data_IF_421835301528
#
_entry.id   IF_421835301528
#
_cell.length_a   1.000
_cell.length_b   1.000
_cell.length_c   1.000
_cell.angle_alpha   90.00
_cell.angle_beta   90.00
_cell.angle_gamma   90.00
#
_symmetry.space_group_name_H-M   'P 1'
#
loop_
_entity.id
_entity.type
_entity.pdbx_description
1 polymer ?
#
# COMPACT_ATOMS: atom_id res chain seq x y z
N UNK A 1 0.10 19.74 5.24
CA UNK A 1 0.38 19.15 6.34
C UNK A 1 -0.12 17.87 6.21
N UNK A 2 0.19 17.04 4.96
CA UNK A 2 -0.76 15.91 4.64
C UNK A 2 -1.19 14.47 5.24
N UNK A 3 0.03 14.24 6.30
CA UNK A 3 0.08 13.08 7.01
C UNK A 3 0.06 13.08 8.82
N UNK A 4 0.37 13.96 8.82
CA UNK A 4 0.48 14.12 10.84
C UNK A 4 -0.79 14.31 11.25
N UNK A 5 -1.52 15.55 10.98
CA UNK A 5 -3.13 16.03 11.19
C UNK A 5 -3.97 14.46 10.43
N UNK A 6 -3.79 13.78 9.69
CA UNK A 6 -4.36 12.39 8.87
C UNK A 6 -4.62 11.30 9.87
N UNK A 7 -2.77 11.35 10.71
CA UNK A 7 -2.82 10.32 11.52
C UNK A 7 -3.46 10.63 13.25
N UNK A 8 -3.91 11.88 12.97
CA UNK A 8 -4.31 12.69 15.09
C UNK A 8 -5.36 11.53 14.60
N UNK A 9 -6.36 12.58 13.53
CA UNK A 9 -8.15 12.38 13.02
C UNK A 9 -8.31 10.92 13.23
N UNK A 10 -7.65 10.03 12.64
CA UNK A 10 -7.83 8.74 12.43
C UNK A 10 -7.28 8.19 14.06
N UNK A 11 -6.98 7.98 15.05
CA UNK A 11 -6.57 7.82 15.95
C UNK A 11 -7.56 8.02 17.22
N UNK A 12 -7.84 9.26 17.16
CA UNK A 12 -9.12 10.37 17.69
C UNK A 12 -10.53 9.26 17.13
N UNK A 13 -10.99 9.37 16.31
CA UNK A 13 -11.84 8.59 15.77
C UNK A 13 -12.08 7.10 16.47
N UNK A 14 -10.88 6.73 15.93
CA UNK A 14 -10.64 4.61 16.38
C UNK A 14 -11.10 5.14 18.34
N UNK A 15 -10.04 5.87 18.74
CA UNK A 15 -10.33 6.08 20.20
C UNK A 15 -11.55 5.80 20.65
N UNK A 16 -12.73 6.84 20.11
CA UNK A 16 -13.91 7.35 20.25
C UNK A 16 -14.58 6.07 20.16
N UNK A 17 -14.74 5.43 19.20
CA UNK A 17 -15.47 4.06 18.94
C UNK A 17 -14.93 2.96 19.29
N UNK A 18 -13.71 2.98 20.00
CA UNK A 18 -13.48 1.94 21.31
C UNK A 18 -14.02 2.29 22.23
N UNK A 19 -14.35 3.60 23.36
CA UNK A 19 -14.99 3.82 24.37
C UNK A 19 -16.20 3.58 23.79
N UNK A 20 -16.70 3.98 22.90
CA UNK A 20 -18.34 3.63 22.42
C UNK A 20 -18.71 2.17 22.49
N UNK A 21 -18.07 1.50 21.67
CA UNK A 21 -18.22 -0.37 21.77
C UNK A 21 -17.72 -0.56 23.53
N UNK A 22 -17.10 0.09 24.60
CA UNK A 22 -16.95 0.42 25.68
C UNK A 22 -17.90 0.48 26.80
N UNK A 23 -18.44 1.23 26.26
CA UNK A 23 -19.44 2.24 26.99
C UNK A 23 -21.14 1.14 27.02
N UNK A 24 -21.36 0.86 25.84
CA UNK A 24 -22.50 -0.03 25.19
C UNK A 24 -22.24 -1.85 25.19
N UNK A 25 -21.02 -2.85 25.72
CA UNK A 25 -20.75 -3.44 25.47
C UNK A 25 -20.38 -4.49 24.44
N UNK A 26 -20.34 -3.59 23.30
CA UNK A 26 -19.79 -3.84 21.74
C UNK A 26 -18.97 -4.15 21.55
N UNK A 27 -18.75 -5.85 21.58
CA UNK A 27 -17.85 -6.61 21.35
C UNK A 27 -17.77 -6.80 19.63
N UNK A 28 -16.12 -6.26 19.36
CA UNK A 28 -15.59 -5.98 17.79
C UNK A 28 -14.11 -6.90 18.06
N UNK A 29 -13.84 -7.54 16.45
CA UNK A 29 -12.73 -8.02 16.64
C UNK A 29 -11.50 -7.19 15.44
N UNK A 30 -12.22 -6.28 14.97
CA UNK A 30 -11.47 -5.69 13.61
C UNK A 30 -11.94 -4.07 13.64
N UNK A 31 -11.20 -3.79 13.29
CA UNK A 31 -10.97 -1.86 13.09
C UNK A 31 -10.93 -1.57 11.75
N UNK A 32 -11.61 -0.75 10.99
CA UNK A 32 -11.77 -0.45 9.76
C UNK A 32 -11.62 0.93 9.50
N UNK A 33 -11.06 1.64 8.37
CA UNK A 33 -11.16 2.61 7.82
C UNK A 33 -12.12 3.04 6.09
N UNK A 34 -12.72 4.01 5.92
CA UNK A 34 -13.15 4.37 4.92
C UNK A 34 -13.59 5.59 4.38
N UNK A 35 -12.37 6.48 3.55
CA UNK A 35 -12.82 7.45 3.13
C UNK A 35 -13.84 7.84 2.92
N UNK A 36 -14.53 8.78 2.85
CA UNK A 36 -15.74 9.63 2.47
C UNK A 36 -15.77 9.89 1.16
N UNK A 37 -14.59 9.78 0.28
CA UNK A 37 -15.47 9.41 -1.00
C UNK A 37 -14.61 8.10 -2.21
N UNK A 38 -14.82 6.95 -0.89
CA UNK A 38 -14.97 5.55 -1.27
C UNK A 38 -16.26 4.76 -1.55
N UNK A 39 -16.71 4.15 -2.86
CA UNK A 39 -17.48 3.10 -2.69
C UNK A 39 -17.45 2.12 -2.80
N UNK A 40 -17.48 1.10 -1.39
CA UNK A 40 -17.42 -0.27 -1.61
C UNK A 40 -19.11 -1.08 -2.13
N UNK A 41 -18.80 -2.26 -2.52
CA UNK A 41 -19.30 -3.68 -2.38
C UNK A 41 -20.56 -4.02 -1.72
N UNK A 42 -21.23 -4.30 -1.49
CA UNK A 42 -22.07 -4.47 -0.33
C UNK A 42 -22.36 -5.40 0.32
N UNK A 43 -20.93 -6.70 0.33
CA UNK A 43 -20.41 -7.65 0.85
C UNK A 43 -18.53 -7.53 1.40
N UNK A 44 -18.30 -6.07 1.04
CA UNK A 44 -16.88 -5.88 0.79
C UNK A 44 -16.28 -6.13 2.16
N UNK A 45 -16.74 -5.60 3.64
CA UNK A 45 -16.47 -6.37 5.07
C UNK A 45 -15.97 -7.44 5.80
N UNK A 46 -17.56 -8.12 4.61
CA UNK A 46 -17.94 -9.52 4.86
C UNK A 46 -16.91 -10.17 4.70
N UNK A 47 -16.41 -9.94 3.03
CA UNK A 47 -15.51 -10.95 2.43
C UNK A 47 -14.06 -10.37 2.73
N UNK A 48 -13.87 -9.00 3.55
CA UNK A 48 -12.67 -8.76 4.32
C UNK A 48 -12.19 -9.90 5.12
N UNK A 49 -13.15 -10.03 6.39
CA UNK A 49 -13.22 -11.01 7.48
C UNK A 49 -13.16 -12.00 7.17
N UNK A 50 -13.50 -12.67 6.12
CA UNK A 50 -13.56 -14.32 5.56
C UNK A 50 -12.21 -14.45 5.34
N UNK A 51 -11.26 -13.28 4.65
CA UNK A 51 -10.11 -13.80 5.11
C UNK A 51 -8.86 -13.48 6.03
N UNK A 52 -9.48 -12.83 6.88
CA UNK A 52 -8.87 -12.61 8.10
C UNK A 52 -9.31 -13.95 8.61
N UNK A 53 -10.91 -14.89 8.93
CA UNK A 53 -10.56 -16.05 9.68
C UNK A 53 -10.11 -17.22 8.76
N UNK A 54 -9.69 -17.13 7.71
CA UNK A 54 -8.62 -18.30 6.83
C UNK A 54 -7.12 -17.69 7.53
N UNK A 55 -6.83 -17.35 7.74
CA UNK A 55 -5.14 -16.73 8.10
C UNK A 55 -5.47 -15.92 9.69
N UNK A 56 -5.22 -16.24 10.64
CA UNK A 56 -5.09 -16.55 11.93
C UNK A 56 -3.68 -14.85 11.66
N UNK A 57 -2.45 -15.32 11.13
CA UNK A 57 -1.66 -14.13 11.00
C UNK A 57 -1.96 -12.98 10.18
N UNK A 58 -3.24 -13.16 9.36
CA UNK A 58 -3.39 -11.58 8.59
C UNK A 58 -3.75 -10.51 9.58
N UNK A 59 -3.17 -9.42 9.74
CA UNK A 59 -2.81 -8.64 10.60
C UNK A 59 -3.41 -7.43 9.80
N UNK A 60 -3.20 -6.86 8.52
CA UNK A 60 -3.62 -6.15 7.92
C UNK A 60 -4.43 -6.66 6.22
N UNK A 61 -5.57 -6.24 5.98
CA UNK A 61 -6.11 -6.40 4.61
C UNK A 61 -6.99 -4.94 4.11
N UNK A 62 -6.95 -4.90 2.98
CA UNK A 62 -7.20 -3.76 2.05
C UNK A 62 -8.30 -4.81 0.72
N UNK A 63 -9.19 -4.09 0.48
CA UNK A 63 -9.83 -4.23 -1.36
C UNK A 63 -8.47 -3.56 -2.37
N UNK A 64 -8.97 -3.86 -3.57
CA UNK A 64 -9.12 -3.94 -4.80
C UNK A 64 -8.91 -2.22 -4.74
N UNK A 65 -8.44 -1.48 -5.45
CA UNK A 65 -8.29 0.05 -5.61
C UNK A 65 -8.80 0.12 -7.12
N UNK A 66 -10.19 0.45 -7.06
CA UNK A 66 -11.06 0.74 -8.47
C UNK A 66 -11.05 2.07 -8.56
N UNK A 67 -11.31 2.44 -9.99
CA UNK A 67 -10.92 4.24 -10.07
C UNK A 67 -12.50 3.47 -11.51
N UNK A 68 -13.43 4.60 -11.64
CA UNK A 68 -14.67 4.85 -11.77
C UNK A 68 -13.95 5.63 -13.62
N UNK A 69 -13.38 5.09 -14.98
CA UNK A 69 -13.56 6.30 -15.51
C UNK A 69 -14.72 6.56 -16.92
N UNK A 70 -15.25 6.79 -17.01
CA UNK A 70 -16.81 6.39 -17.88
C UNK A 70 -17.82 5.77 -16.89
N UNK A 71 -18.44 4.87 -17.64
CA UNK A 71 -18.74 3.49 -17.03
C UNK A 71 -18.36 2.23 -16.82
N UNK A 72 -16.77 2.88 -17.14
CA UNK A 72 -16.11 1.23 -16.70
C UNK A 72 -15.18 0.92 -15.48
N UNK A 73 -15.22 0.31 -14.48
CA UNK A 73 -13.92 0.73 -13.03
C UNK A 73 -13.02 -0.32 -13.85
N UNK A 74 -11.48 0.56 -13.69
CA UNK A 74 -10.34 0.07 -13.80
C UNK A 74 -9.63 0.47 -12.79
N UNK A 75 -9.16 -1.51 -12.14
CA UNK A 75 -8.38 -1.35 -11.64
C UNK A 75 -6.82 -0.62 -11.47
N UNK A 76 -7.12 0.04 -10.04
CA UNK A 76 -5.38 0.83 -10.02
C UNK A 76 -4.33 -0.69 -10.37
N UNK A 77 -3.42 -0.27 -11.59
CA UNK A 77 -1.66 -1.19 -11.06
C UNK A 77 -1.22 -0.68 -10.02
N UNK A 78 -1.30 -1.45 -8.58
CA UNK A 78 -1.03 -1.64 -7.70
C UNK A 78 -0.51 -2.89 -7.43
N UNK A 79 1.06 -3.21 -6.57
CA UNK A 79 1.41 -4.57 -6.67
C UNK A 79 0.68 -4.96 -5.50
N UNK A 80 0.38 -6.42 -5.76
CA UNK A 80 -0.16 -6.90 -4.82
C UNK A 80 0.36 -7.65 -3.24
N UNK A 81 1.08 -6.87 -3.05
CA UNK A 81 2.27 -6.87 -1.42
C UNK A 81 1.90 -5.76 -1.15
N UNK A 82 1.46 -4.64 -1.60
CA UNK A 82 1.12 -3.36 -1.24
C UNK A 82 -0.10 -2.68 -0.85
N UNK A 83 -0.45 -2.46 0.30
CA UNK A 83 -2.08 -2.14 0.91
C UNK A 83 -2.43 -0.73 -0.03
N UNK A 84 -3.28 -0.45 0.08
CA UNK A 84 -4.09 0.72 -0.20
C UNK A 84 -4.31 1.86 1.26
N UNK A 85 -4.43 3.08 1.06
CA UNK A 85 -4.34 3.80 2.59
C UNK A 85 -5.82 3.60 3.11
N UNK A 86 -6.79 3.55 1.99
CA UNK A 86 -8.46 3.24 2.42
C UNK A 86 -9.12 2.09 2.14
N UNK A 87 -10.13 1.75 2.62
CA UNK A 87 -10.67 0.69 2.12
C UNK A 87 -9.76 -1.06 3.00
N UNK A 88 -9.56 -0.38 4.25
CA UNK A 88 -8.80 -1.33 4.84
C UNK A 88 -9.02 -1.33 6.25
N UNK A 89 -8.94 -2.31 6.41
CA UNK A 89 -9.37 -3.77 7.88
C UNK A 89 -8.02 -4.17 8.54
N UNK A 90 -8.14 -3.70 9.95
CA UNK A 90 -7.06 -4.20 10.68
C UNK A 90 -7.92 -5.47 11.88
N UNK A 91 -7.08 -6.39 12.15
CA UNK A 91 -6.97 -7.41 13.32
C UNK A 91 -7.39 -6.52 14.43
N UNK A 92 -7.82 -6.49 15.56
CA UNK A 92 -7.97 -5.62 16.57
C UNK A 92 -6.34 -5.82 17.42
N UNK A 93 -6.00 -7.58 17.41
CA UNK A 93 -4.77 -7.84 18.08
C UNK A 93 -3.64 -7.25 17.71
N UNK A 94 -3.27 -7.12 15.95
CA UNK A 94 -2.32 -6.47 15.50
C UNK A 94 -2.75 -5.15 15.38
N UNK A 95 -3.78 -3.99 15.29
CA UNK A 95 -3.72 -2.86 15.69
C UNK A 95 -3.45 -2.16 16.98
N UNK A 96 -3.96 -2.99 18.26
CA UNK A 96 -3.40 -2.79 19.84
C UNK A 96 -1.66 -2.61 19.74
N UNK A 97 -1.05 -3.84 19.10
CA UNK A 97 0.03 -4.12 18.94
C UNK A 97 0.82 -3.14 18.53
N UNK A 98 0.79 -2.49 17.27
CA UNK A 98 1.51 -1.53 16.59
C UNK A 98 0.87 -0.02 16.87
N UNK A 99 0.25 -0.56 18.22
CA UNK A 99 -0.43 0.47 18.96
C UNK A 99 -0.57 2.21 18.28
N UNK A 100 -1.52 1.42 17.06
CA UNK A 100 -2.40 2.61 16.24
C UNK A 100 -1.79 3.19 15.23
N UNK A 101 -1.80 4.39 14.38
CA UNK A 101 -1.04 4.84 13.49
C UNK A 101 0.02 5.68 13.89
N UNK A 102 1.10 5.83 13.58
CA UNK A 102 2.09 6.60 14.25
C UNK A 102 1.95 8.01 13.42
N UNK A 103 1.77 9.10 14.43
CA UNK A 103 2.07 10.33 14.39
C UNK A 103 3.40 10.56 13.27
N UNK A 104 3.35 10.31 12.05
CA UNK A 104 4.44 10.45 11.02
C UNK A 104 3.90 10.19 9.92
N UNK A 105 4.73 11.18 8.54
CA UNK A 105 4.39 11.58 7.33
C UNK A 105 4.23 9.53 7.09
N UNK A 106 2.94 9.87 5.85
CA UNK A 106 2.61 8.55 5.72
C UNK A 106 2.23 7.26 6.76
N UNK A 107 1.20 7.94 7.39
CA UNK A 107 1.27 7.06 9.05
C UNK A 107 0.51 5.33 8.25
N UNK A 108 -0.35 5.08 7.51
CA UNK A 108 -0.89 4.10 7.07
C UNK A 108 -0.03 3.17 6.40
N UNK A 109 0.91 3.71 6.00
CA UNK A 109 2.30 2.86 5.43
C UNK A 109 3.76 2.51 5.98
N UNK A 110 3.96 3.25 7.51
CA UNK A 110 4.45 3.29 8.47
C UNK A 110 3.70 1.94 9.61
N UNK A 111 2.54 2.25 9.74
CA UNK A 111 1.73 0.88 10.37
C UNK A 111 1.72 -0.29 9.74
N UNK A 112 1.69 -0.32 8.13
CA UNK A 112 2.09 -1.66 7.61
C UNK A 112 3.03 -2.16 7.71
N UNK A 113 4.47 -0.94 8.35
CA UNK A 113 5.64 -2.40 7.83
C UNK A 113 5.69 -2.39 9.65
N UNK A 114 5.52 -1.59 10.67
CA UNK A 114 5.83 -2.23 11.81
C UNK A 114 4.72 -3.34 11.86
N UNK A 115 3.53 -3.53 11.30
CA UNK A 115 2.45 -5.13 11.58
C UNK A 115 3.46 -5.76 10.80
N UNK A 116 4.09 -5.90 9.71
CA UNK A 116 4.98 -6.94 9.30
C UNK A 116 6.37 -7.08 10.18
N UNK A 117 6.93 -6.11 10.79
CA UNK A 117 7.84 -5.87 11.46
C UNK A 117 7.27 -7.27 12.88
N UNK A 118 6.48 -7.02 13.44
CA UNK A 118 6.10 -7.57 14.82
C UNK A 118 5.13 -9.16 13.77
N UNK A 119 5.43 -9.93 12.97
CA UNK A 119 5.46 -10.85 12.03
C UNK A 119 3.76 -11.12 11.58
N UNK A 120 3.23 -9.72 11.66
CA UNK A 120 1.63 -10.07 10.99
C UNK A 120 1.89 -10.15 9.24
N UNK A 121 1.17 -10.59 8.99
CA UNK A 121 0.96 -10.48 7.29
C UNK A 121 -0.29 -9.55 7.08
N UNK A 122 0.12 -9.14 5.73
CA UNK A 122 -0.48 -8.25 5.22
C UNK A 122 -0.69 -8.48 3.61
N UNK A 123 -2.45 -8.28 3.56
CA UNK A 123 -2.80 -8.51 2.29
C UNK A 123 -4.03 -7.85 1.42
N UNK A 124 -3.49 -7.27 -0.02
CA UNK A 124 -4.98 -7.04 -0.72
C UNK A 124 -5.31 -7.83 -1.72
N UNK A 125 -6.98 -8.14 -1.90
CA UNK A 125 -7.58 -8.95 -2.25
C UNK A 125 -8.54 -7.92 -3.11
N UNK A 126 -7.99 -8.15 -4.59
CA UNK A 126 -8.19 -7.74 -5.85
C UNK A 126 -9.32 -7.81 -5.93
N UNK A 127 -10.45 -9.07 -5.68
CA UNK A 127 -11.26 -9.34 -5.87
C UNK A 127 -12.94 -8.30 -5.53
N UNK A 128 -12.41 -7.98 -3.98
CA UNK A 128 -12.93 -7.07 -3.10
C UNK A 128 -12.66 -5.98 -3.25
N UNK A 129 -13.82 -5.32 -3.91
CA UNK A 129 -13.75 -4.57 -4.80
C UNK A 129 -14.09 -2.84 -3.91
N UNK A 130 -13.13 -2.25 -4.33
CA UNK A 130 -13.06 -0.79 -3.20
C UNK A 130 -12.99 0.56 -4.27
N UNK A 131 -14.06 1.56 -4.90
CA UNK A 131 -14.32 2.11 -6.15
C UNK A 131 -13.92 3.87 -5.21
N UNK A 132 -12.68 4.55 -5.82
CA UNK A 132 -12.82 5.42 -5.57
C UNK A 132 -13.12 6.28 -6.66
N UNK A 133 -13.91 7.39 -5.80
CA UNK A 133 -14.68 8.70 -6.16
C UNK A 133 -14.27 9.71 -6.74
N UNK A 134 -13.81 10.42 -5.83
CA UNK A 134 -12.40 11.13 -6.15
C UNK A 134 -11.10 10.71 -7.34
N UNK A 135 -11.78 11.72 -8.14
CA UNK A 135 -9.59 11.22 -9.47
C UNK A 135 -9.12 11.68 -8.29
N UNK A 136 -7.65 11.25 -7.48
CA UNK A 136 -7.00 11.69 -7.26
C UNK A 136 -6.18 12.38 -8.76
N UNK A 137 -5.97 13.39 -8.48
CA UNK A 137 -4.78 14.37 -9.31
C UNK A 137 -3.89 13.60 -10.10
N UNK A 138 -4.59 13.60 -11.37
CA UNK A 138 -4.00 13.47 -12.85
C UNK A 138 -3.70 14.90 -13.20
N UNK A 139 -4.15 16.22 -12.32
CA UNK A 139 -4.05 17.60 -12.77
C UNK A 139 -2.44 17.95 -12.43
N UNK A 140 -1.88 17.34 -12.05
CA UNK A 140 -0.74 17.88 -11.71
C UNK A 140 0.67 17.37 -12.59
N UNK A 141 0.44 16.52 -13.98
CA UNK A 141 1.65 15.96 -14.70
C UNK A 141 2.23 14.83 -14.58
N UNK A 142 2.72 14.83 -15.12
CA UNK A 142 3.34 13.04 -15.05
C UNK A 142 4.89 13.66 -14.04
N UNK A 143 5.48 14.86 -15.01
CA UNK A 143 6.75 15.34 -14.11
C UNK A 143 6.38 15.02 -12.36
N UNK A 144 5.56 16.31 -12.03
CA UNK A 144 5.53 16.70 -10.62
C UNK A 144 4.61 15.02 -9.95
N UNK A 145 4.31 14.88 -10.70
CA UNK A 145 4.21 13.00 -9.66
C UNK A 145 5.02 11.84 -9.82
N UNK A 146 5.84 12.56 -10.45
CA UNK A 146 6.85 11.04 -10.17
C UNK A 146 8.52 11.35 -9.71
N UNK A 147 8.37 12.91 -9.84
CA UNK A 147 9.18 13.79 -8.76
C UNK A 147 8.65 13.30 -7.19
N UNK A 148 7.43 13.55 -7.08
CA UNK A 148 7.09 13.51 -5.47
C UNK A 148 7.22 11.89 -5.09
N UNK A 149 7.17 11.16 -6.13
CA UNK A 149 7.68 9.88 -5.54
C UNK A 149 9.21 9.41 -5.23
N UNK A 150 9.43 10.15 -6.05
CA UNK A 150 11.48 10.22 -5.81
C UNK A 150 11.35 10.64 -4.64
N UNK A 151 11.08 11.70 -4.42
CA UNK A 151 11.09 12.75 -3.18
C UNK A 151 10.55 11.59 -1.78
N UNK A 152 9.61 10.72 -2.12
CA UNK A 152 9.22 9.98 -1.14
C UNK A 152 9.83 8.52 -1.22
N UNK A 153 10.47 8.19 -1.93
CA UNK A 153 11.35 7.58 -1.88
C UNK A 153 12.75 7.67 -1.38
N UNK A 154 12.87 8.90 -1.02
CA UNK A 154 14.27 9.13 -0.13
C UNK A 154 13.73 9.32 1.29
N UNK A 155 12.41 9.50 1.12
CA UNK A 155 11.75 10.24 2.48
C UNK A 155 11.98 8.78 3.46
N UNK A 156 11.65 7.82 2.44
CA UNK A 156 11.51 6.22 3.02
C UNK A 156 12.62 5.54 3.54
N UNK A 157 13.86 5.94 3.11
CA UNK A 157 15.00 5.38 3.10
C UNK A 157 15.28 4.48 2.07
N UNK A 158 14.78 4.21 0.71
CA UNK A 158 14.91 3.43 0.05
C UNK A 158 16.39 3.04 -0.37
N UNK A 159 17.22 2.19 0.03
CA UNK A 159 18.53 1.74 -0.71
C UNK A 159 18.68 2.46 -2.11
N UNK A 160 19.60 3.33 -2.15
CA UNK A 160 19.91 4.13 -3.70
C UNK A 160 19.96 3.17 -4.32
N UNK A 161 20.79 2.12 -4.86
CA UNK A 161 21.02 0.86 -6.01
C UNK A 161 19.45 0.25 -6.13
N UNK A 162 18.46 0.61 -5.64
CA UNK A 162 16.72 0.67 -5.98
C UNK A 162 16.44 1.02 -6.32
N UNK A 163 16.31 2.56 -6.01
CA UNK A 163 15.99 3.97 -6.56
C UNK A 163 16.60 3.81 -7.91
N UNK A 164 18.32 3.55 -8.33
CA UNK A 164 18.72 3.61 -9.82
C UNK A 164 17.50 2.73 -10.27
N UNK A 165 17.58 1.75 -10.08
CA UNK A 165 16.98 0.25 -10.87
C UNK A 165 15.67 0.66 -11.48
N UNK A 166 15.12 1.46 -10.29
CA UNK A 166 13.31 1.30 -10.26
C UNK A 166 12.93 2.69 -11.35
N UNK A 167 14.44 3.58 -11.72
CA UNK A 167 14.34 4.59 -12.29
C UNK A 167 14.49 4.51 -13.71
N UNK A 168 15.92 3.57 -13.97
CA UNK A 168 16.10 2.68 -15.36
C UNK A 168 14.67 2.60 -15.74
N UNK A 169 13.98 1.62 -15.17
CA UNK A 169 12.89 0.89 -15.23
C UNK A 169 11.70 1.88 -16.00
N UNK A 170 11.80 2.95 -15.43
CA UNK A 170 10.95 4.10 -15.70
C UNK A 170 11.46 4.54 -16.94
N UNK A 171 12.44 5.34 -17.23
CA UNK A 171 12.94 5.38 -18.15
C UNK A 171 13.00 4.88 -19.60
N UNK A 172 12.44 3.51 -19.12
CA UNK A 172 12.02 2.78 -20.81
C UNK A 172 10.41 2.82 -21.26
N UNK A 173 9.97 3.10 -20.37
CA UNK A 173 8.60 3.75 -20.25
C UNK A 173 8.18 5.20 -20.81
N UNK A 174 7.88 5.20 -22.02
CA UNK A 174 6.98 6.26 -22.38
C UNK A 174 5.84 7.11 -21.35
N UNK A 175 5.90 8.34 -21.19
CA UNK A 175 7.26 8.95 -21.79
C UNK A 175 8.31 8.83 -20.72
N UNK A 176 9.41 9.04 -21.96
CA UNK A 176 10.81 8.65 -20.85
C UNK A 176 10.87 9.38 -19.74
N UNK A 177 10.64 10.50 -19.91
CA UNK A 177 11.37 11.64 -18.69
C UNK A 177 10.85 11.56 -17.64
N UNK A 178 10.04 10.39 -17.26
CA UNK A 178 9.37 9.93 -15.76
C UNK A 178 10.07 9.20 -15.07
N UNK A 179 11.34 8.78 -15.30
CA UNK A 179 12.37 7.92 -15.06
C UNK A 179 13.17 9.09 -14.97
N UNK A 180 13.75 10.42 -15.42
CA UNK A 180 14.42 11.60 -14.90
C UNK A 180 13.91 12.08 -13.93
N UNK A 181 12.40 12.67 -13.81
CA UNK A 181 11.79 13.29 -12.74
C UNK A 181 11.70 12.29 -11.24
N UNK A 182 11.34 11.09 -11.37
CA UNK A 182 11.53 10.39 -10.07
C UNK A 182 12.83 10.45 -9.71
N UNK A 183 13.87 9.88 -10.27
CA UNK A 183 15.41 10.24 -9.98
C UNK A 183 16.20 11.59 -9.69
N UNK A 184 15.58 12.86 -10.37
CA UNK A 184 15.92 14.09 -10.11
C UNK A 184 15.01 14.37 -8.48
N UNK A 185 14.23 13.59 -8.33
CA UNK A 185 13.21 13.68 -6.52
C UNK A 185 13.93 13.04 -5.88
N UNK A 186 14.59 12.51 -6.46
CA UNK A 186 15.40 11.13 -5.02
C UNK A 186 16.51 11.80 -4.52
N UNK A 187 17.40 12.02 -5.44
CA UNK A 187 18.81 12.64 -5.90
C UNK A 187 18.93 14.41 -5.10
N UNK A 188 17.91 14.83 -5.90
CA UNK A 188 17.67 16.22 -4.98
C UNK A 188 17.27 16.54 -3.58
N UNK A 189 16.26 15.43 -3.19
CA UNK A 189 16.38 15.14 -1.63
C UNK A 189 17.52 14.81 -1.05
N UNK A 190 18.31 13.76 -1.80
CA UNK A 190 19.19 13.43 -0.95
C UNK A 190 21.06 14.17 -0.90
N UNK A 191 20.82 15.39 -1.56
CA UNK A 191 21.53 16.90 -1.88
C UNK A 191 21.07 18.07 -1.05
N UNK A 192 20.16 18.07 -1.18
CA UNK A 192 19.35 18.86 0.22
C UNK A 192 19.18 18.51 1.90
N UNK A 193 19.57 17.44 1.85
CA UNK A 193 19.06 16.41 2.90
C UNK A 193 18.29 16.58 4.10
N UNK A 194 17.25 16.70 3.00
CA UNK A 194 15.86 16.35 3.74
C UNK A 194 15.69 15.21 4.69
N UNK A 195 14.58 15.21 5.61
CA UNK A 195 14.01 14.62 6.59
C UNK A 195 13.40 13.24 6.05
N UNK A 196 14.01 11.94 6.46
CA UNK A 196 13.25 10.50 6.54
C UNK A 196 12.74 10.17 7.39
N UNK A 197 12.16 9.30 7.52
CA UNK A 197 11.11 8.45 8.12
C UNK A 197 11.95 8.90 9.91
N UNK A 198 11.35 9.39 10.71
CA UNK A 198 11.63 9.20 12.04
C UNK A 198 11.96 7.94 12.81
N UNK A 199 10.64 7.52 12.27
CA UNK A 199 10.89 5.44 12.79
C UNK A 199 11.84 4.64 12.36
N UNK A 200 13.16 4.94 13.23
CA UNK A 200 14.24 4.01 12.67
C UNK A 200 13.93 2.53 12.44
N UNK A 201 13.19 1.60 12.86
CA UNK A 201 13.31 0.09 12.37
C UNK A 201 12.40 0.62 11.23
N UNK A 202 11.66 1.41 10.84
CA UNK A 202 10.58 1.45 9.72
C UNK A 202 12.11 1.79 8.32
N UNK A 203 12.80 2.58 8.67
CA UNK A 203 13.97 2.91 8.01
C UNK A 203 14.58 2.10 7.51
N UNK A 204 15.07 1.20 8.58
CA UNK A 204 16.01 -0.41 8.19
C UNK A 204 15.61 -0.98 7.23
N UNK A 205 14.39 -1.08 7.46
CA UNK A 205 13.26 -1.72 6.73
C UNK A 205 13.35 -1.66 5.71
N UNK A 206 13.35 -0.55 4.73
CA UNK A 206 13.09 -0.34 3.49
C UNK A 206 14.36 0.22 2.88
N UNK A 207 15.53 0.41 3.62
CA UNK A 207 16.90 0.23 3.00
C UNK A 207 17.62 -1.23 2.92
N UNK A 208 17.24 -1.94 4.05
CA UNK A 208 17.64 -3.68 3.95
C UNK A 208 16.79 -4.32 3.36
N UNK A 209 15.18 -4.65 3.69
CA UNK A 209 14.37 -5.43 3.34
C UNK A 209 13.45 -5.56 2.28
N UNK A 210 13.32 -3.87 1.86
CA UNK A 210 12.08 -3.73 1.12
C UNK A 210 12.71 -4.08 -0.56
N UNK A 211 13.86 -3.49 -1.28
CA UNK A 211 13.97 -4.10 -2.30
C UNK A 211 13.99 -5.77 -2.12
N UNK A 212 14.64 -6.35 -1.39
CA UNK A 212 14.68 -7.99 -1.45
C UNK A 212 13.28 -8.48 -1.47
N UNK A 213 12.34 -7.99 -0.62
CA UNK A 213 10.52 -8.59 -0.99
C UNK A 213 10.22 -8.20 -2.80
N UNK A 214 11.01 -6.88 -3.41
CA UNK A 214 10.22 -6.53 -5.15
C UNK A 214 11.23 -7.43 -5.87
N UNK A 215 12.29 -7.76 -5.68
CA UNK A 215 12.71 -8.57 -6.10
C UNK A 215 12.24 -10.16 -6.09
N UNK A 216 12.03 -10.66 -4.74
CA UNK A 216 11.21 -11.43 -4.82
C UNK A 216 9.58 -11.87 -5.45
N UNK A 217 8.77 -10.95 -5.47
CA UNK A 217 7.75 -10.98 -6.13
C UNK A 217 7.98 -10.62 -7.98
N UNK A 218 8.62 -10.23 -8.58
CA UNK A 218 8.90 -9.83 -9.70
C UNK A 218 9.60 -11.59 -9.77
N UNK A 219 10.30 -11.75 -9.39
CA UNK A 219 11.14 -13.70 -9.49
C UNK A 219 9.81 -14.74 -9.46
N UNK A 220 9.20 -14.01 -8.82
CA UNK A 220 7.37 -14.93 -8.56
C UNK A 220 6.72 -14.91 -9.53
N UNK A 221 6.44 -13.50 -10.10
CA UNK A 221 5.68 -13.32 -11.49
C UNK A 221 6.27 -14.05 -12.61
N UNK A 222 7.73 -13.64 -12.75
CA UNK A 222 8.56 -14.75 -14.12
C UNK A 222 8.68 -16.20 -14.15
N UNK A 223 7.94 -16.91 -12.91
CA UNK A 223 8.26 -18.03 -12.92
C UNK A 223 6.53 -18.50 -12.91
N UNK A 224 6.01 -17.45 -12.94
CA UNK A 224 4.28 -17.72 -12.88
C UNK A 224 3.66 -17.55 -14.17
N UNK A 225 4.45 -16.90 -14.49
CA UNK A 225 4.47 -16.75 -16.53
C UNK A 225 4.60 -17.97 -17.40
N UNK A 226 6.05 -18.19 -16.78
CA UNK A 226 6.53 -19.42 -17.37
C UNK A 226 5.82 -20.80 -17.05
N UNK A 227 5.21 -20.88 -16.10
CA UNK A 227 4.39 -22.09 -16.20
C UNK A 227 2.84 -21.76 -16.81
N UNK A 228 2.42 -20.64 -16.88
CA UNK A 228 0.67 -20.25 -17.63
C UNK A 228 1.12 -20.69 -19.04
N UNK A 229 2.64 -20.51 -19.55
CA UNK A 229 2.72 -20.42 -21.12
C UNK A 229 3.05 -22.16 -21.38
N UNK A 230 3.98 -22.88 -20.38
CA UNK A 230 3.87 -24.02 -20.48
C UNK A 230 2.44 -25.15 -20.67
N UNK A 231 1.64 -24.82 -19.54
CA UNK A 231 0.12 -25.21 -19.78
C UNK A 231 -0.14 -24.68 -20.87
N UNK A 232 -0.37 -23.76 -21.26
CA UNK A 232 -0.96 -23.44 -22.37
C UNK A 232 -0.70 -24.23 -23.99
N UNK A 233 0.85 -24.47 -24.04
CA UNK A 233 1.50 -25.23 -24.95
C UNK A 233 1.26 -26.71 -24.23
N UNK A 234 1.16 -27.33 -23.55
CA UNK A 234 0.49 -28.58 -23.49
C UNK A 234 -0.87 -29.15 -23.70
N UNK A 235 -2.00 -27.66 -23.46
CA UNK A 235 -2.97 -27.71 -23.83
C UNK A 235 -3.60 -27.84 -25.31
N UNK A 236 -2.55 -26.97 -26.20
CA UNK A 236 -2.50 -27.36 -27.31
C UNK A 236 -1.98 -28.47 -28.37
N UNK A 237 -1.50 -29.47 -27.73
CA UNK A 237 -0.71 -30.58 -28.35
C UNK A 237 -1.78 -31.91 -27.83
N UNK A 238 -2.68 -31.77 -27.21
CA UNK A 238 -3.81 -32.47 -26.83
C UNK A 238 -5.19 -32.18 -27.77
N UNK A 239 -4.68 -31.02 -28.47
CA UNK A 239 -6.19 -30.70 -29.20
C UNK A 239 -5.47 -31.25 -30.59
#
# INVERSE_FOLDING_TARGET
DIGMHYAYVFNKGVEFAIEFCKMYGIHYDYIGILDADMVIETKFFEKLINEFEKNPKLGVACGGLYNKIGNTLVLEKIREDILIGSAKLWRRACFEEIKGLPISYSPDVVADVIAKLRGWETGMFREIKAIQVRRISSAEGLWKGYKIQGESAYFRNYHPLFVIAKGLRYLFKRPYYIGIAYLYGYFSSLIRGMEKIDNKEVRDYYYREKHKEAIRYYTFLLFRKKRDEKGQKSARKFK
#
